data_IF_144969678021
#
_entry.id   IF_144969678021
#
_cell.length_a   1.000
_cell.length_b   1.000
_cell.length_c   1.000
_cell.angle_alpha   90.00
_cell.angle_beta   90.00
_cell.angle_gamma   90.00
#
_symmetry.space_group_name_H-M   'P 1'
#
loop_
_entity.id
_entity.type
_entity.pdbx_description
1 polymer ?
#
# COMPACT_ATOMS: atom_id res chain seq x y z
N UNK A 1 -109.72 -16.59 58.90
CA UNK A 1 -108.84 -17.93 58.20
C UNK A 1 -108.23 -17.81 57.13
N UNK A 2 -106.82 -17.65 57.59
CA UNK A 2 -106.07 -17.67 56.48
C UNK A 2 -105.91 -18.25 54.93
N UNK A 3 -106.30 -18.30 54.14
CA UNK A 3 -105.26 -18.32 52.89
C UNK A 3 -103.96 -18.71 52.81
N UNK A 4 -102.94 -19.07 52.89
CA UNK A 4 -101.51 -19.08 52.99
C UNK A 4 -101.38 -19.65 51.20
N UNK A 5 -100.44 -18.96 50.96
CA UNK A 5 -100.93 -19.80 49.51
C UNK A 5 -99.35 -20.83 48.75
N UNK A 6 -100.19 -21.85 48.70
CA UNK A 6 -99.10 -23.12 48.45
C UNK A 6 -97.76 -23.27 47.07
N UNK A 7 -98.03 -22.03 46.15
CA UNK A 7 -97.18 -21.74 45.47
C UNK A 7 -95.93 -21.37 46.25
N UNK A 8 -95.32 -20.40 47.15
CA UNK A 8 -94.45 -19.78 47.48
C UNK A 8 -93.62 -20.80 48.45
N UNK A 9 -94.70 -21.83 48.68
CA UNK A 9 -94.00 -23.19 49.59
C UNK A 9 -93.06 -24.54 48.58
N UNK A 10 -93.24 -24.50 47.11
CA UNK A 10 -92.73 -25.00 46.20
C UNK A 10 -91.66 -24.42 46.21
N UNK A 11 -91.55 -22.84 46.07
CA UNK A 11 -90.31 -22.27 45.60
C UNK A 11 -89.51 -22.32 46.60
N UNK A 12 -89.66 -22.41 47.89
CA UNK A 12 -88.42 -22.55 49.07
C UNK A 12 -87.93 -23.61 49.12
N UNK A 13 -89.01 -24.59 48.78
CA UNK A 13 -88.21 -26.12 48.74
C UNK A 13 -87.43 -26.14 47.84
N UNK A 14 -87.62 -25.66 46.92
CA UNK A 14 -86.62 -25.76 45.36
C UNK A 14 -85.55 -25.20 45.72
N UNK A 15 -85.54 -23.58 45.93
CA UNK A 15 -84.45 -22.74 47.02
C UNK A 15 -83.75 -23.58 47.70
N UNK A 16 -84.07 -24.24 48.97
CA UNK A 16 -84.03 -25.07 49.91
C UNK A 16 -82.89 -26.15 49.53
N UNK A 17 -83.48 -27.12 48.24
CA UNK A 17 -82.76 -28.12 47.36
C UNK A 17 -81.86 -27.74 46.65
N UNK A 18 -82.44 -26.95 46.01
CA UNK A 18 -80.93 -26.62 45.06
C UNK A 18 -79.61 -25.86 45.60
N UNK A 19 -80.05 -24.89 47.04
CA UNK A 19 -79.01 -24.51 47.23
C UNK A 19 -78.59 -25.58 48.42
N UNK A 20 -78.79 -26.12 48.95
CA UNK A 20 -78.46 -27.53 49.34
C UNK A 20 -77.34 -28.47 48.79
N UNK A 21 -77.71 -28.78 47.59
CA UNK A 21 -77.28 -28.94 46.44
C UNK A 21 -76.02 -28.64 46.06
N UNK A 22 -75.86 -27.87 45.98
CA UNK A 22 -74.32 -26.44 45.74
C UNK A 22 -73.58 -26.77 47.41
N UNK A 23 -74.35 -26.92 48.02
CA UNK A 23 -73.36 -26.99 49.14
C UNK A 23 -73.09 -28.48 49.33
N UNK A 24 -73.81 -29.62 48.90
CA UNK A 24 -73.35 -30.97 48.99
C UNK A 24 -72.86 -31.33 47.66
N UNK A 25 -72.51 -30.66 46.55
CA UNK A 25 -71.78 -30.74 45.79
C UNK A 25 -70.70 -29.89 46.21
N UNK A 26 -69.76 -30.96 46.55
CA UNK A 26 -68.25 -30.83 47.46
C UNK A 26 -67.71 -30.08 46.07
N UNK A 27 -67.75 -28.83 45.72
CA UNK A 27 -67.04 -27.87 45.06
C UNK A 27 -66.02 -27.20 45.78
N UNK A 28 -64.93 -27.84 46.08
CA UNK A 28 -63.45 -27.89 46.05
C UNK A 28 -63.25 -27.24 45.34
N UNK A 29 -63.08 -25.65 45.59
CA UNK A 29 -62.31 -24.46 45.65
C UNK A 29 -61.87 -25.11 44.03
N UNK A 30 -61.90 -25.10 42.68
CA UNK A 30 -61.68 -25.15 41.37
C UNK A 30 -60.26 -24.35 41.54
N UNK A 31 -59.11 -25.02 41.38
CA UNK A 31 -58.13 -24.85 41.68
C UNK A 31 -57.45 -24.74 40.15
N UNK A 32 -57.97 -23.58 39.64
CA UNK A 32 -57.03 -23.31 37.93
C UNK A 32 -55.66 -23.22 38.10
N UNK A 33 -54.99 -24.04 37.52
CA UNK A 33 -53.63 -24.15 37.11
C UNK A 33 -53.15 -23.30 36.07
N UNK A 34 -53.13 -21.69 35.63
CA UNK A 34 -53.10 -21.18 34.74
C UNK A 34 -51.12 -21.55 34.54
N UNK A 35 -50.56 -22.04 34.03
CA UNK A 35 -49.09 -21.81 33.24
C UNK A 35 -49.21 -20.87 32.01
N UNK A 36 -47.88 -19.84 32.46
CA UNK A 36 -48.13 -18.66 31.33
C UNK A 36 -46.46 -20.09 30.43
N UNK A 37 -46.75 -19.99 29.60
CA UNK A 37 -45.73 -19.96 28.32
C UNK A 37 -44.88 -19.16 27.85
N UNK A 38 -43.71 -19.16 27.86
CA UNK A 38 -42.33 -18.25 27.56
C UNK A 38 -43.02 -17.76 25.91
N UNK A 39 -42.63 -17.09 25.44
CA UNK A 39 -42.65 -16.50 23.92
C UNK A 39 -41.49 -15.96 23.63
N UNK A 40 -40.51 -16.49 22.57
CA UNK A 40 -39.35 -15.83 22.24
C UNK A 40 -39.67 -14.71 21.38
N UNK A 41 -39.89 -13.53 21.94
CA UNK A 41 -40.33 -12.77 21.84
C UNK A 41 -39.25 -11.12 21.94
N UNK A 42 -38.01 -11.75 22.57
CA UNK A 42 -36.75 -10.79 22.53
C UNK A 42 -35.40 -11.20 21.85
N UNK A 43 -34.95 -10.55 21.40
CA UNK A 43 -33.50 -10.58 20.84
C UNK A 43 -32.51 -10.74 22.04
N UNK A 44 -31.52 -11.16 22.00
CA UNK A 44 -30.05 -11.26 22.93
C UNK A 44 -29.62 -9.77 22.27
N UNK A 45 -29.61 -8.74 23.69
CA UNK A 45 -29.07 -7.49 23.83
C UNK A 45 -27.74 -7.82 23.57
N UNK A 46 -26.61 -7.16 23.37
CA UNK A 46 -25.26 -7.23 23.19
C UNK A 46 -24.30 -6.18 23.84
N UNK A 47 -23.87 -6.19 25.08
CA UNK A 47 -23.32 -4.86 25.51
C UNK A 47 -21.90 -4.91 25.76
N UNK A 48 -21.35 -4.30 25.34
CA UNK A 48 -19.64 -4.05 25.39
C UNK A 48 -19.37 -3.56 27.11
N UNK A 49 -19.26 -4.38 27.92
CA UNK A 49 -18.66 -4.29 29.14
C UNK A 49 -17.42 -3.85 29.51
N UNK A 50 -16.93 -3.76 28.57
CA UNK A 50 -14.71 -2.88 28.32
C UNK A 50 -14.59 -3.25 27.04
N UNK A 51 -13.76 -2.26 26.18
CA UNK A 51 -13.21 -2.52 25.56
C UNK A 51 -11.59 -1.84 24.90
N UNK A 52 -10.78 -2.29 25.26
CA UNK A 52 -9.60 -2.17 24.55
C UNK A 52 -9.47 -1.56 23.17
N UNK A 53 -9.69 -0.26 22.58
CA UNK A 53 -10.13 -0.15 21.34
C UNK A 53 -8.37 0.49 20.50
N UNK A 54 -7.17 0.43 21.27
CA UNK A 54 -6.26 0.41 21.11
C UNK A 54 -4.97 -1.00 21.97
N UNK A 55 -3.93 -1.67 21.48
CA UNK A 55 -3.58 -2.79 21.63
C UNK A 55 -2.68 -2.73 20.77
N UNK A 56 -0.89 -2.44 21.64
CA UNK A 56 0.10 -2.94 21.29
C UNK A 56 0.69 -4.43 20.57
N UNK A 57 1.55 -4.39 19.68
CA UNK A 57 1.39 -5.33 18.61
C UNK A 57 1.90 -6.58 19.96
N UNK A 58 3.17 -6.04 20.70
CA UNK A 58 3.98 -6.73 21.21
C UNK A 58 2.77 -7.66 22.79
N UNK A 59 1.37 -7.48 22.60
CA UNK A 59 0.67 -8.05 23.55
C UNK A 59 0.73 -9.33 23.94
N UNK A 60 0.98 -9.92 24.54
CA UNK A 60 1.22 -11.12 24.72
C UNK A 60 -0.24 -12.17 24.48
N UNK A 61 0.15 -13.21 24.11
CA UNK A 61 -1.17 -14.33 23.76
C UNK A 61 -1.87 -14.56 25.08
N UNK A 62 -3.17 -14.07 25.07
CA UNK A 62 -4.17 -14.56 25.91
C UNK A 62 -4.72 -12.81 26.49
N UNK A 63 -4.09 -11.61 25.93
CA UNK A 63 -5.00 -10.52 26.07
C UNK A 63 -5.95 -10.27 25.77
N UNK A 64 -6.38 -9.85 26.88
CA UNK A 64 -8.57 -9.64 26.60
C UNK A 64 -8.11 -8.44 26.27
N UNK A 65 -9.22 -8.23 24.61
CA UNK A 65 -8.91 -7.34 23.93
C UNK A 65 -10.62 -6.20 24.53
N UNK A 66 -11.74 -7.38 24.49
CA UNK A 66 -13.16 -6.42 24.63
C UNK A 66 -13.51 -7.54 25.78
N UNK A 67 -14.39 -7.00 26.68
CA UNK A 67 -15.22 -7.82 27.47
C UNK A 67 -16.76 -7.51 27.15
N UNK A 68 -17.83 -8.60 26.63
CA UNK A 68 -18.89 -8.47 26.16
C UNK A 68 -19.85 -8.96 27.11
N UNK A 69 -20.84 -8.45 27.68
CA UNK A 69 -22.38 -9.21 27.92
C UNK A 69 -23.05 -9.10 27.08
N UNK A 70 -23.94 -10.39 26.99
CA UNK A 70 -25.04 -10.51 26.60
C UNK A 70 -26.53 -10.97 27.37
N UNK A 71 -27.43 -10.58 27.53
CA UNK A 71 -28.52 -10.41 27.68
C UNK A 71 -29.78 -10.90 27.10
N UNK A 72 -30.31 -11.71 27.41
CA UNK A 72 -31.65 -12.16 26.76
C UNK A 72 -32.76 -11.90 28.21
N UNK A 73 -33.91 -11.51 27.91
CA UNK A 73 -34.94 -11.69 28.35
C UNK A 73 -35.46 -13.07 28.44
N UNK A 74 -36.05 -13.10 27.23
CA UNK A 74 -36.48 -15.01 27.28
C UNK A 74 -35.61 -16.04 28.40
N UNK A 75 -36.74 -16.73 28.87
CA UNK A 75 -36.40 -17.64 29.85
C UNK A 75 -36.22 -19.06 29.17
N UNK A 76 -36.66 -18.98 28.12
CA UNK A 76 -36.32 -20.46 27.19
C UNK A 76 -35.01 -20.11 26.06
N UNK A 77 -34.58 -21.01 25.55
CA UNK A 77 -33.86 -21.16 24.34
C UNK A 77 -34.25 -20.81 23.41
N UNK A 78 -35.93 -20.45 22.87
CA UNK A 78 -35.86 -19.76 21.60
C UNK A 78 -36.11 -20.54 20.76
N UNK A 79 -37.33 -21.25 20.47
CA UNK A 79 -37.73 -21.55 19.25
C UNK A 79 -38.41 -21.15 17.91
N UNK A 80 -37.95 -20.36 16.54
CA UNK A 80 -36.89 -20.50 16.26
C UNK A 80 -35.89 -19.30 16.92
N UNK A 81 -34.80 -19.21 17.09
CA UNK A 81 -33.38 -18.82 17.82
C UNK A 81 -33.12 -17.00 17.15
N UNK A 82 -33.10 -16.07 17.90
CA UNK A 82 -32.96 -15.31 17.50
C UNK A 82 -31.41 -14.95 17.78
N UNK A 83 -31.16 -13.80 17.24
CA UNK A 83 -29.69 -13.44 17.15
C UNK A 83 -29.36 -11.81 17.14
N UNK A 84 -28.14 -11.43 17.62
CA UNK A 84 -28.03 -9.81 17.18
C UNK A 84 -26.36 -10.11 17.02
N UNK A 85 -25.77 -9.00 16.55
CA UNK A 85 -24.78 -8.75 16.11
C UNK A 85 -23.98 -7.62 16.12
N UNK A 86 -22.49 -7.47 16.70
CA UNK A 86 -22.47 -6.53 17.55
C UNK A 86 -21.11 -6.16 16.46
N UNK A 87 -20.22 -4.68 16.43
CA UNK A 87 -19.02 -4.75 15.51
C UNK A 87 -18.19 -4.28 16.22
N UNK A 88 -16.92 -4.58 16.74
CA UNK A 88 -15.95 -4.55 17.85
C UNK A 88 -14.69 -3.79 16.76
N UNK A 89 -14.32 -2.75 16.95
CA UNK A 89 -12.91 -2.04 16.01
C UNK A 89 -12.09 -2.19 16.91
N UNK A 90 -11.09 -2.49 16.51
CA UNK A 90 -9.99 -2.74 17.26
C UNK A 90 -8.70 -1.77 16.54
N UNK A 91 -7.56 -1.25 17.10
CA UNK A 91 -6.75 -0.83 16.38
C UNK A 91 -5.40 -1.24 17.01
N UNK A 92 -4.59 -1.41 16.23
CA UNK A 92 -3.10 -1.93 16.73
C UNK A 92 -2.32 -0.98 16.80
N UNK A 93 -1.46 -0.87 17.89
CA UNK A 93 -0.51 0.24 18.16
C UNK A 93 1.07 -0.61 17.64
N UNK A 94 1.69 0.58 16.87
CA UNK A 94 3.21 -0.29 16.11
C UNK A 94 3.63 0.23 17.15
N UNK A 95 4.33 -0.59 17.81
CA UNK A 95 6.05 -1.03 18.56
C UNK A 95 7.07 -0.59 18.07
N UNK A 96 8.08 0.15 18.77
CA UNK A 96 9.31 -0.04 17.99
C UNK A 96 10.28 -1.12 18.16
N UNK A 97 10.25 -2.35 17.28
CA UNK A 97 10.65 -3.63 17.84
C UNK A 97 11.41 -4.29 16.34
N UNK A 98 11.60 -3.15 15.40
CA UNK A 98 11.96 -3.47 14.22
C UNK A 98 13.73 -2.48 14.86
N UNK A 99 14.83 -3.39 13.89
CA UNK A 99 16.29 -2.26 13.94
C UNK A 99 15.99 -2.06 12.51
N UNK A 100 16.94 -0.84 12.10
CA UNK A 100 17.10 0.28 11.16
C UNK A 100 17.90 -0.93 10.17
N UNK A 101 17.47 -1.40 9.31
CA UNK A 101 18.35 -2.24 8.04
C UNK A 101 19.23 -0.85 7.11
N UNK A 102 20.40 -1.36 6.82
CA UNK A 102 21.51 -0.44 5.77
C UNK A 102 20.82 -1.15 4.57
N UNK A 103 20.52 -0.61 3.58
CA UNK A 103 20.06 -1.16 1.65
C UNK A 103 21.38 -0.81 1.26
N UNK A 104 22.08 0.47 1.72
CA UNK A 104 23.89 0.77 0.93
C UNK A 104 24.46 1.59 1.80
N UNK A 105 25.58 1.81 2.11
CA UNK A 105 26.14 1.06 1.16
C UNK A 105 26.54 -0.53 1.83
N UNK A 106 26.24 -1.89 0.67
CA UNK A 106 26.16 -3.27 1.15
C UNK A 106 27.64 -3.71 0.67
N UNK A 107 28.26 -4.36 0.88
CA UNK A 107 29.33 -5.15 0.17
C UNK A 107 29.05 -7.06 -0.12
N UNK A 108 29.64 -7.52 -1.22
CA UNK A 108 29.47 -8.82 -1.79
C UNK A 108 29.29 -9.65 -0.54
N UNK A 109 29.88 -9.91 0.68
CA UNK A 109 29.62 -10.32 2.13
C UNK A 109 28.35 -10.02 2.83
N UNK A 110 27.20 -9.33 2.38
CA UNK A 110 26.57 -8.69 3.33
C UNK A 110 26.33 -7.76 4.47
N UNK A 111 28.38 -7.24 4.33
CA UNK A 111 28.31 -6.32 5.38
C UNK A 111 28.03 -4.74 5.29
N UNK A 112 27.39 -4.08 5.81
CA UNK A 112 26.96 -2.53 5.26
C UNK A 112 28.39 -1.76 5.54
N UNK A 113 28.82 -1.97 4.65
CA UNK A 113 30.57 -1.67 4.09
C UNK A 113 30.46 -1.64 2.60
N UNK A 114 31.08 -0.55 2.61
CA UNK A 114 30.99 -0.10 0.96
C UNK A 114 32.35 0.57 0.98
N UNK A 115 33.36 0.90 -0.62
CA UNK A 115 34.37 1.64 -0.92
C UNK A 115 33.40 2.57 -2.33
N UNK A 116 33.78 4.09 -1.86
CA UNK A 116 33.58 5.05 -2.93
C UNK A 116 34.78 5.63 -3.46
N UNK A 117 34.96 5.88 -4.68
CA UNK A 117 36.32 6.51 -5.88
C UNK A 117 35.92 7.95 -5.86
N UNK A 118 36.03 8.90 -5.95
CA UNK A 118 36.13 10.22 -6.01
C UNK A 118 37.72 11.12 -6.86
N UNK A 119 37.35 11.80 -7.50
CA UNK A 119 38.82 12.58 -7.67
C UNK A 119 38.98 13.47 -6.55
N UNK A 120 40.58 14.02 -6.68
CA UNK A 120 41.20 14.69 -5.64
C UNK A 120 40.73 16.00 -6.78
N UNK A 121 40.32 16.24 -7.19
CA UNK A 121 39.75 18.07 -7.72
C UNK A 121 38.53 18.18 -7.64
N UNK A 122 37.80 17.34 -7.12
CA UNK A 122 36.44 17.78 -6.18
C UNK A 122 36.15 19.08 -5.67
N UNK A 123 35.55 19.63 -6.07
CA UNK A 123 34.99 21.12 -5.26
C UNK A 123 34.17 20.80 -4.33
N UNK A 124 33.92 21.76 -3.22
CA UNK A 124 33.39 21.88 -1.83
C UNK A 124 31.46 21.65 -2.68
N UNK A 125 31.38 20.62 -1.82
CA UNK A 125 29.87 20.56 -2.12
C UNK A 125 29.33 19.40 -2.95
N UNK A 126 30.48 18.41 -3.80
CA UNK A 126 30.22 17.58 -4.20
C UNK A 126 29.29 16.16 -3.53
N UNK A 127 28.91 15.70 -4.03
CA UNK A 127 28.01 14.30 -3.90
C UNK A 127 28.89 13.23 -3.89
N UNK A 128 29.37 12.86 -2.74
CA UNK A 128 30.29 11.30 -2.44
C UNK A 128 29.28 10.44 -2.35
N UNK A 129 28.57 10.59 -1.95
CA UNK A 129 27.51 9.14 -1.84
C UNK A 129 25.99 9.35 -1.05
N UNK A 130 25.07 8.43 -0.91
CA UNK A 130 24.13 8.58 -0.63
C UNK A 130 23.74 7.10 0.49
N UNK A 131 24.04 6.85 1.89
CA UNK A 131 23.76 5.82 2.54
C UNK A 131 22.14 5.98 2.99
N UNK A 132 21.65 4.86 2.59
CA UNK A 132 20.13 4.39 2.37
C UNK A 132 20.29 2.92 3.63
N UNK A 133 18.93 3.23 4.56
CA UNK A 133 18.42 2.11 5.32
C UNK A 133 16.82 2.23 5.33
N UNK A 134 16.42 1.45 5.50
CA UNK A 134 15.10 1.10 5.93
C UNK A 134 14.94 0.64 7.15
N UNK A 135 13.74 1.19 7.67
CA UNK A 135 12.93 0.30 8.72
C UNK A 135 11.32 0.10 8.78
N UNK A 136 11.15 -0.85 9.45
CA UNK A 136 10.05 -1.53 9.09
C UNK A 136 8.71 -1.10 9.99
N UNK A 137 9.30 -0.42 11.17
CA UNK A 137 7.89 -0.18 12.17
C UNK A 137 7.23 1.41 11.42
N UNK A 138 6.17 1.87 11.92
CA UNK A 138 5.36 2.64 11.40
C UNK A 138 5.56 3.85 11.73
N UNK A 139 5.50 4.87 10.86
CA UNK A 139 5.54 6.18 11.33
C UNK A 139 6.88 7.24 11.74
N UNK A 140 6.50 7.21 13.28
CA UNK A 140 7.69 7.90 14.13
C UNK A 140 8.95 6.77 14.63
N UNK A 141 8.16 5.70 14.82
CA UNK A 141 9.28 4.63 14.88
C UNK A 141 10.47 4.42 13.61
N UNK A 142 9.90 4.31 12.67
CA UNK A 142 10.60 3.98 11.58
C UNK A 142 11.12 5.69 10.78
N UNK A 143 11.03 6.34 11.32
CA UNK A 143 11.34 7.47 10.88
C UNK A 143 13.11 7.54 11.52
N UNK A 144 14.08 7.79 10.16
CA UNK A 144 15.45 7.33 10.28
C UNK A 144 15.99 9.13 10.55
N UNK A 145 16.91 8.64 11.56
CA UNK A 145 18.15 9.42 11.37
C UNK A 145 19.44 9.04 11.20
N UNK A 146 20.60 10.26 10.38
CA UNK A 146 21.67 9.75 9.77
C UNK A 146 22.57 10.31 11.00
N UNK A 147 24.08 9.72 11.27
CA UNK A 147 25.01 10.96 11.80
C UNK A 147 26.18 10.26 11.85
N UNK A 148 27.23 11.09 12.03
CA UNK A 148 28.28 10.81 11.54
C UNK A 148 28.86 10.34 13.11
N UNK A 149 29.28 9.14 13.48
CA UNK A 149 30.01 8.48 14.81
C UNK A 149 31.82 8.14 14.73
N UNK A 150 32.00 7.81 13.64
CA UNK A 150 33.77 8.30 13.14
C UNK A 150 33.72 8.77 12.10
N UNK A 151 35.19 9.67 12.22
CA UNK A 151 35.47 10.12 10.40
C UNK A 151 36.88 10.50 10.86
N UNK A 152 37.61 10.75 9.62
CA UNK A 152 39.24 10.67 9.70
C UNK A 152 39.28 12.06 9.83
N UNK A 153 38.56 12.69 9.36
CA UNK A 153 38.50 14.91 9.10
C UNK A 153 37.44 14.94 8.91
N UNK A 154 36.57 15.90 10.53
CA UNK A 154 35.65 16.53 10.44
C UNK A 154 35.15 17.56 9.46
N UNK A 155 36.71 18.33 8.99
CA UNK A 155 36.66 19.11 7.78
C UNK A 155 36.02 18.55 6.54
N UNK A 156 36.43 17.09 5.79
CA UNK A 156 36.42 17.42 4.84
C UNK A 156 35.17 16.78 4.18
N UNK A 157 34.25 16.49 5.32
CA UNK A 157 32.47 15.53 4.95
C UNK A 157 31.72 15.57 5.81
N UNK A 158 30.51 16.48 4.84
CA UNK A 158 29.10 16.41 6.17
C UNK A 158 28.34 15.58 5.21
N UNK A 159 27.23 15.25 6.44
CA UNK A 159 26.11 14.20 6.53
C UNK A 159 25.04 14.99 6.52
N UNK A 160 23.77 14.88 5.68
CA UNK A 160 22.91 14.94 5.95
C UNK A 160 21.79 14.32 6.85
N UNK A 161 21.75 14.62 7.76
CA UNK A 161 20.81 13.78 8.94
C UNK A 161 19.21 13.15 8.88
N UNK A 162 18.98 14.02 7.33
CA UNK A 162 17.28 13.15 7.21
C UNK A 162 17.41 12.55 6.12
N UNK A 163 18.40 12.74 4.87
CA UNK A 163 18.38 12.31 3.57
C UNK A 163 19.90 11.19 3.46
N UNK A 164 20.58 10.58 4.47
CA UNK A 164 21.78 10.43 4.00
C UNK A 164 22.77 10.39 3.19
N UNK A 165 22.83 11.72 2.71
CA UNK A 165 23.95 12.40 1.54
C UNK A 165 25.17 12.67 2.41
N UNK A 166 26.05 12.31 1.76
CA UNK A 166 27.76 12.66 2.00
C UNK A 166 28.09 13.83 1.20
N UNK A 167 28.72 14.49 1.87
CA UNK A 167 29.05 15.70 0.85
C UNK A 167 30.35 16.27 1.22
N UNK A 168 31.61 16.60 0.06
CA UNK A 168 32.18 17.34 0.70
C UNK A 168 32.13 18.93 1.23
N UNK A 169 32.80 19.17 1.91
CA UNK A 169 32.32 20.63 2.91
C UNK A 169 33.52 21.36 2.03
N UNK A 170 35.20 21.09 1.92
CA UNK A 170 36.14 21.44 0.92
C UNK A 170 36.35 20.63 0.14
N UNK A 171 37.39 21.19 -0.54
CA UNK A 171 38.36 20.83 -1.66
C UNK A 171 39.72 19.85 -1.28
N UNK A 172 39.79 19.03 -1.27
CA UNK A 172 41.11 18.19 -1.36
C UNK A 172 42.02 18.79 -1.49
N UNK A 173 43.39 18.77 -0.54
CA UNK A 173 44.88 19.14 -0.70
C UNK A 173 45.76 17.99 -1.00
N UNK A 174 46.97 18.51 -0.88
CA UNK A 174 48.18 17.35 -1.24
C UNK A 174 48.41 16.18 0.62
N UNK A 175 48.44 17.34 1.61
CA UNK A 175 48.48 17.07 2.92
C UNK A 175 47.25 15.76 2.93
N UNK A 176 46.39 15.64 2.45
CA UNK A 176 44.44 14.80 3.16
C UNK A 176 45.46 13.40 2.45
N UNK A 177 44.66 12.82 3.12
CA UNK A 177 44.95 11.30 3.17
C UNK A 177 44.42 10.60 1.72
N UNK A 178 44.83 9.48 0.98
CA UNK A 178 44.16 9.09 0.08
C UNK A 178 42.73 8.23 0.21
N UNK A 179 42.85 7.41 1.40
CA UNK A 179 41.47 6.98 1.95
C UNK A 179 40.82 7.75 3.44
N UNK A 180 39.56 7.96 3.57
CA UNK A 180 39.38 8.09 4.76
C UNK A 180 37.96 7.55 5.02
N UNK A 181 37.72 6.91 6.45
CA UNK A 181 37.20 6.11 6.55
C UNK A 181 36.12 6.88 7.49
N UNK A 182 34.39 6.69 7.31
CA UNK A 182 33.32 7.31 7.88
C UNK A 182 32.63 6.26 8.22
N UNK A 183 32.12 6.34 9.52
CA UNK A 183 31.28 5.49 10.15
C UNK A 183 29.72 6.16 10.69
N UNK A 184 28.76 5.91 9.99
CA UNK A 184 27.91 6.53 10.20
C UNK A 184 26.20 5.62 10.93
N UNK A 185 26.26 6.07 11.65
CA UNK A 185 25.18 5.77 12.89
C UNK A 185 23.71 6.00 12.21
N UNK A 186 22.86 4.98 11.80
CA UNK A 186 21.61 5.26 11.19
C UNK A 186 20.72 5.04 12.77
N UNK A 187 19.39 5.88 13.27
CA UNK A 187 18.94 5.41 14.32
C UNK A 187 17.78 5.61 13.89
N UNK A 188 16.66 4.95 14.50
CA UNK A 188 15.13 5.05 14.45
C UNK A 188 14.65 6.24 15.48
N UNK A 189 13.41 6.72 15.90
CA UNK A 189 12.88 7.41 17.07
C UNK A 189 12.34 7.21 17.60
N UNK A 190 12.40 5.47 18.15
CA UNK A 190 11.93 4.97 19.37
C UNK A 190 11.82 5.44 20.43
N UNK A 191 10.72 5.06 21.34
CA UNK A 191 10.96 5.68 22.97
C UNK A 191 12.42 4.87 23.54
N UNK A 192 13.04 3.51 22.85
CA UNK A 192 13.80 3.25 23.08
C UNK A 192 14.60 2.92 21.79
N UNK A 193 15.68 3.83 21.40
CA UNK A 193 15.64 4.16 19.82
C UNK A 193 16.75 2.74 19.41
N UNK A 194 16.54 1.93 18.58
CA UNK A 194 17.12 1.04 17.95
C UNK A 194 18.24 1.76 17.01
N UNK A 195 19.24 1.34 16.18
CA UNK A 195 20.16 1.63 15.39
C UNK A 195 21.35 0.65 14.81
N UNK A 196 21.14 0.73 13.52
CA UNK A 196 22.54 0.17 12.58
C UNK A 196 23.69 1.38 12.19
N UNK A 197 24.84 0.56 12.00
CA UNK A 197 26.06 1.28 11.36
C UNK A 197 25.73 1.13 10.06
N UNK A 198 26.71 1.80 9.32
CA UNK A 198 27.30 1.71 7.73
C UNK A 198 28.88 2.21 8.00
N UNK A 199 29.85 1.77 7.37
CA UNK A 199 31.05 2.18 6.84
C UNK A 199 30.79 2.41 5.54
N UNK A 200 31.37 3.53 5.37
CA UNK A 200 31.71 4.46 4.24
C UNK A 200 33.61 4.52 3.74
N UNK A 201 34.13 3.97 2.92
CA UNK A 201 35.38 3.90 2.71
C UNK A 201 35.70 4.57 1.64
N UNK A 202 35.92 6.07 1.42
CA UNK A 202 36.34 7.41 0.68
C UNK A 202 37.72 7.26 0.01
N UNK A 203 38.26 7.03 -0.94
CA UNK A 203 39.30 6.88 -1.79
C UNK A 203 39.43 7.87 -2.75
N UNK A 204 40.27 9.03 -2.14
CA UNK A 204 40.99 9.97 -3.22
C UNK A 204 41.30 9.28 -3.66
N UNK A 205 41.26 9.52 -5.67
CA UNK A 205 41.62 9.10 -6.82
C UNK A 205 42.09 10.02 -7.31
N UNK A 206 43.48 10.24 -8.19
CA UNK A 206 43.80 11.20 -8.50
C UNK A 206 43.18 11.56 -10.01
N UNK A 207 42.64 12.54 -10.57
CA UNK A 207 41.68 12.63 -11.89
C UNK A 207 42.63 12.16 -12.53
N UNK A 208 41.97 10.88 -13.78
CA UNK A 208 42.43 10.85 -14.90
C UNK A 208 42.35 11.47 -15.95
N UNK A 209 44.07 12.03 -15.95
CA UNK A 209 43.92 12.85 -17.02
C UNK A 209 43.62 12.57 -18.09
N UNK A 210 42.41 13.35 -18.81
CA UNK A 210 42.04 12.76 -20.31
C UNK A 210 43.08 13.43 -21.28
N UNK A 211 44.33 12.85 -21.37
CA UNK A 211 45.67 13.38 -22.09
C UNK A 211 44.87 13.98 -23.43
N UNK A 212 44.55 14.74 -22.81
CA UNK A 212 43.76 16.29 -23.97
C UNK A 212 44.99 16.09 -25.25
N UNK A 213 44.83 16.09 -26.56
CA UNK A 213 46.27 15.36 -27.45
C UNK A 213 46.71 16.86 -27.19
N UNK A 214 47.98 16.50 -26.82
CA UNK A 214 49.09 18.06 -27.14
C UNK A 214 50.24 16.73 -28.17
N UNK A 215 49.29 17.70 -29.56
CA UNK A 215 50.37 17.25 -30.22
C UNK A 215 51.58 17.09 -30.49
N UNK A 216 51.30 15.33 -30.00
CA UNK A 216 52.73 14.71 -30.88
C UNK A 216 52.50 13.59 -31.81
N UNK A 217 52.70 14.00 -33.03
CA UNK A 217 53.04 13.04 -33.81
C UNK A 217 53.83 11.76 -33.51
N UNK A 218 53.59 10.80 -32.84
CA UNK A 218 53.73 9.76 -33.06
C UNK A 218 53.75 9.05 -34.18
N UNK A 219 54.27 8.86 -35.12
CA UNK A 219 53.97 7.61 -36.02
C UNK A 219 54.07 5.93 -35.77
N UNK A 220 53.59 5.44 -36.72
CA UNK A 220 53.38 3.93 -36.86
C UNK A 220 52.22 3.41 -35.38
N UNK A 221 50.82 3.42 -35.80
CA UNK A 221 49.96 2.35 -36.04
C UNK A 221 48.58 2.43 -36.89
N UNK A 222 48.36 3.82 -36.95
CA UNK A 222 46.94 4.12 -37.60
C UNK A 222 46.33 3.64 -39.19
N UNK A 223 47.18 2.43 -39.36
CA UNK A 223 46.78 2.05 -40.97
C UNK A 223 45.99 1.08 -40.71
N UNK A 224 45.66 0.07 -39.59
CA UNK A 224 44.31 -0.95 -39.81
C UNK A 224 43.45 -0.55 -39.09
N UNK A 225 42.88 0.72 -38.39
CA UNK A 225 41.79 1.20 -37.80
C UNK A 225 41.23 2.08 -38.64
N UNK A 226 41.92 2.88 -39.34
CA UNK A 226 41.38 3.67 -40.23
C UNK A 226 40.89 2.65 -41.51
N UNK A 227 41.33 1.88 -41.89
CA UNK A 227 40.73 0.71 -42.94
C UNK A 227 39.69 -0.24 -42.35
N UNK A 228 39.55 -0.36 -41.36
CA UNK A 228 38.48 -1.06 -40.80
C UNK A 228 37.06 -0.06 -40.50
N UNK A 229 37.67 1.54 -40.43
CA UNK A 229 36.90 2.25 -40.11
C UNK A 229 35.95 2.43 -41.83
N UNK A 230 37.14 2.78 -42.49
CA UNK A 230 37.00 3.29 -44.28
C UNK A 230 36.33 2.13 -44.77
N UNK A 231 35.81 0.93 -44.38
CA UNK A 231 34.98 -0.26 -44.87
C UNK A 231 33.93 -0.59 -44.49
N UNK A 232 34.03 0.39 -42.99
CA UNK A 232 32.72 0.53 -42.06
C UNK A 232 31.55 1.24 -42.83
N UNK A 233 32.47 2.47 -43.15
CA UNK A 233 31.75 3.53 -43.46
C UNK A 233 31.27 3.28 -45.09
N UNK A 234 31.75 2.49 -46.03
CA UNK A 234 31.64 1.61 -47.57
C UNK A 234 30.10 0.68 -47.27
N UNK A 235 30.38 -0.04 -46.36
CA UNK A 235 29.40 -0.66 -46.18
C UNK A 235 27.86 -0.21 -45.82
N UNK A 236 28.05 0.43 -44.74
CA UNK A 236 26.92 1.25 -44.28
C UNK A 236 26.39 2.30 -45.52
N UNK A 237 27.42 2.86 -46.41
CA UNK A 237 26.82 3.91 -47.60
C UNK A 237 26.33 2.32 -48.42
N UNK A 238 26.80 1.54 -48.96
CA UNK A 238 26.21 0.58 -49.49
C UNK A 238 24.98 0.16 -49.49
N UNK A 239 24.92 -0.68 -48.07
CA UNK A 239 23.54 -1.01 -47.27
C UNK A 239 22.50 -0.02 -47.70
N UNK A 240 22.93 0.86 -47.59
CA UNK A 240 21.39 2.15 -46.97
C UNK A 240 21.10 2.28 -48.56
N UNK A 241 22.11 2.62 -49.90
CA UNK A 241 21.57 3.19 -51.06
C UNK A 241 20.57 1.90 -51.30
N UNK A 242 21.72 1.07 -51.47
CA UNK A 242 20.67 -0.53 -51.66
C UNK A 242 19.21 -0.45 -51.28
N UNK A 243 19.44 -0.22 -50.34
CA UNK A 243 17.80 -0.05 -48.96
C UNK A 243 16.87 1.30 -49.91
N UNK A 244 17.72 2.45 -50.31
CA UNK A 244 16.69 3.53 -51.00
C UNK A 244 16.47 3.16 -52.41
N UNK A 245 17.34 2.11 -53.48
CA UNK A 245 16.80 2.15 -54.62
C UNK A 245 15.74 0.76 -54.38
N UNK A 246 15.68 0.08 -53.59
CA UNK A 246 14.71 -0.84 -53.56
C UNK A 246 13.22 -0.33 -53.18
N UNK A 247 13.60 0.80 -52.32
CA UNK A 247 11.79 1.85 -52.20
C UNK A 247 11.29 2.32 -53.38
N UNK A 248 12.42 3.15 -53.82
CA UNK A 248 12.35 3.63 -55.19
C UNK A 248 11.68 2.90 -56.33
N UNK A 249 12.10 1.55 -55.99
CA UNK A 249 12.13 0.18 -56.94
C UNK A 249 10.02 -0.23 -57.01
N UNK A 250 10.25 -0.14 -55.50
CA UNK A 250 8.68 -0.76 -54.78
C UNK A 250 7.99 0.35 -55.16
N UNK A 251 7.82 1.66 -55.11
CA UNK A 251 7.13 3.04 -55.42
C UNK A 251 7.05 3.14 -56.81
N UNK A 252 7.82 3.09 -57.54
CA UNK A 252 7.79 2.81 -59.03
C UNK A 252 7.08 1.55 -60.16
N UNK A 253 7.29 0.06 -59.08
CA UNK A 253 6.01 -0.99 -59.48
C UNK A 253 4.48 -0.97 -58.73
N UNK A 254 4.66 0.04 -57.73
CA UNK A 254 3.25 1.23 -57.26
C UNK A 254 2.50 1.59 -58.05
N UNK A 255 3.11 2.73 -58.77
CA UNK A 255 2.87 3.41 -59.53
C UNK A 255 2.69 3.15 -60.84
N UNK A 256 3.36 1.75 -61.03
CA UNK A 256 3.14 1.52 -62.72
C UNK A 256 1.73 0.21 -62.85
N UNK A 257 1.09 0.06 -61.64
CA UNK A 257 -0.02 -0.95 -62.10
C UNK A 257 -1.05 0.14 -61.84
N UNK A 258 -1.96 0.44 -63.32
CA UNK A 258 -2.76 1.08 -63.48
C UNK A 258 -3.88 0.05 -63.10
N UNK A 259 -4.87 1.08 -62.14
CA UNK A 259 -6.34 0.64 -61.52
C UNK A 259 -6.97 -0.08 -62.43
N UNK A 260 -7.39 -1.22 -62.78
CA UNK A 260 -9.07 -1.33 -62.81
C UNK A 260 -10.00 -2.37 -62.01
N UNK A 261 -11.08 -2.49 -62.18
CA UNK A 261 -11.96 -3.24 -61.72
C UNK A 261 -12.52 -3.49 -59.98
N UNK A 262 -12.85 -2.92 -59.15
CA UNK A 262 -14.26 -2.86 -58.93
C UNK A 262 -15.11 -4.09 -57.86
N UNK A 263 -15.50 -4.65 -56.67
CA UNK A 263 -16.39 -4.71 -56.25
C UNK A 263 -16.61 -6.13 -55.62
N UNK A 264 -16.99 -5.96 -54.43
CA UNK A 264 -17.62 -7.35 -53.47
C UNK A 264 -17.15 -7.79 -52.48
N UNK A 265 -16.85 -8.00 -51.42
CA UNK A 265 -17.93 -8.25 -50.24
C UNK A 265 -17.61 -7.65 -48.87
N UNK A 266 -18.49 -6.41 -48.29
CA UNK A 266 -18.63 -7.31 -46.67
C UNK A 266 -17.79 -7.91 -46.20
N UNK A 267 -17.35 -7.77 -44.53
CA UNK A 267 -17.60 -6.77 -43.68
C UNK A 267 -16.67 -6.89 -42.91
N UNK A 268 -16.48 -5.94 -41.54
CA UNK A 268 -16.94 -4.63 -40.89
C UNK A 268 -16.07 -3.94 -40.20
N UNK A 269 -16.47 -2.70 -39.45
CA UNK A 269 -16.16 -2.05 -37.80
C UNK A 269 -14.78 -2.23 -37.92
N UNK A 270 -14.71 -0.54 -38.14
CA UNK A 270 -13.86 0.43 -37.18
C UNK A 270 -13.44 0.52 -35.55
N UNK A 271 -12.43 -0.04 -35.53
CA UNK A 271 -11.82 0.76 -33.90
C UNK A 271 -10.53 0.56 -34.26
N UNK A 272 -10.05 1.87 -33.59
CA UNK A 272 -8.97 2.98 -33.12
C UNK A 272 -7.73 2.23 -32.63
N UNK A 273 -6.51 2.79 -33.17
CA UNK A 273 -5.42 2.32 -32.51
C UNK A 273 -5.02 2.86 -31.03
N UNK A 274 -5.17 1.79 -30.09
CA UNK A 274 -4.04 1.80 -28.79
C UNK A 274 -3.73 0.65 -28.07
N UNK A 275 -2.35 0.90 -28.84
CA UNK A 275 -1.24 -0.66 -28.37
C UNK A 275 -1.15 -0.26 -26.55
N UNK A 276 -1.88 -0.58 -25.98
CA UNK A 276 -1.49 -1.19 -24.23
C UNK A 276 -0.83 -2.46 -24.33
N UNK A 277 0.19 -2.43 -23.86
CA UNK A 277 1.41 -3.20 -23.68
C UNK A 277 0.86 -3.78 -21.91
N UNK A 278 0.22 -4.89 -21.28
CA UNK A 278 -0.04 -5.68 -20.20
C UNK A 278 1.04 -6.48 -19.93
N UNK A 279 1.71 -6.04 -18.72
CA UNK A 279 2.54 -6.90 -18.30
C UNK A 279 1.90 -7.96 -17.30
N UNK A 280 1.25 -9.38 -17.48
CA UNK A 280 0.85 -10.27 -16.68
C UNK A 280 2.09 -10.80 -15.87
N UNK A 281 1.98 -10.03 -14.27
CA UNK A 281 2.99 -11.35 -13.68
C UNK A 281 2.16 -12.38 -12.63
N UNK A 282 2.43 -13.75 -12.68
CA UNK A 282 2.51 -14.71 -12.44
C UNK A 282 2.95 -15.44 -11.18
N UNK A 283 2.15 -15.23 -10.12
CA UNK A 283 2.37 -16.00 -8.95
C UNK A 283 1.41 -16.53 -8.31
N UNK A 284 1.46 -17.85 -8.03
CA UNK A 284 0.54 -18.35 -7.56
C UNK A 284 -0.83 -18.89 -8.00
N UNK A 285 -1.81 -19.33 -7.52
CA UNK A 285 -3.67 -19.82 -7.74
C UNK A 285 -4.09 -17.96 -7.54
N UNK A 286 -3.85 -17.07 -7.31
CA UNK A 286 -4.48 -15.67 -7.46
C UNK A 286 -4.62 -14.38 -8.16
N UNK A 287 -5.27 -14.45 -9.41
CA UNK A 287 -5.58 -13.23 -10.05
C UNK A 287 -5.96 -12.45 -10.20
N UNK A 288 -4.46 -10.99 -10.05
CA UNK A 288 -4.57 -10.02 -9.83
C UNK A 288 -4.51 -9.24 -10.70
N UNK A 289 -5.67 -8.35 -11.38
CA UNK A 289 -5.13 -7.24 -12.62
C UNK A 289 -5.14 -6.36 -12.17
N UNK A 290 -4.44 -5.34 -11.98
CA UNK A 290 -3.41 -3.88 -11.90
C UNK A 290 -3.98 -3.13 -13.46
N UNK A 291 -4.79 -2.56 -13.33
CA UNK A 291 -4.94 -1.33 -14.30
C UNK A 291 -4.66 -0.20 -14.07
N UNK A 292 -3.64 0.12 -14.31
CA UNK A 292 -3.15 2.27 -14.80
C UNK A 292 -4.30 3.14 -15.67
N UNK A 293 -4.94 3.87 -15.37
CA UNK A 293 -5.65 4.62 -16.19
C UNK A 293 -5.06 6.30 -17.18
N UNK A 294 -4.66 5.47 -18.71
CA UNK A 294 -4.51 6.30 -19.91
C UNK A 294 -5.01 7.78 -19.23
N UNK A 295 -3.87 9.20 -18.43
CA UNK A 295 -4.35 10.26 -19.20
C UNK A 295 -4.28 10.61 -20.58
N UNK A 296 -4.50 11.00 -21.27
CA UNK A 296 -4.63 11.65 -22.66
C UNK A 296 -4.30 12.96 -22.45
N UNK A 297 -2.96 13.93 -22.61
CA UNK A 297 -2.65 14.71 -22.61
C UNK A 297 -2.98 15.17 -24.58
N UNK A 298 -3.85 15.82 -24.44
CA UNK A 298 -4.16 16.81 -25.85
C UNK A 298 -4.30 18.31 -26.48
N UNK A 299 -4.08 18.99 -26.25
CA UNK A 299 -4.52 20.88 -26.04
C UNK A 299 -4.71 21.65 -27.53
N UNK A 300 -5.94 21.72 -27.66
CA UNK A 300 -6.34 23.17 -28.30
C UNK A 300 -7.57 23.08 -27.61
N UNK A 301 -7.78 24.50 -28.74
CA UNK A 301 -8.20 25.81 -27.87
C UNK A 301 -9.92 26.70 -28.01
N UNK A 302 -10.35 26.64 -27.05
CA UNK A 302 -11.40 28.30 -27.27
C UNK A 302 -12.45 27.67 -27.93
N UNK A 303 -13.99 28.67 -27.75
CA UNK A 303 -13.95 29.98 -27.19
C UNK A 303 -14.82 30.40 -25.80
N UNK A 304 -14.96 31.14 -24.90
CA UNK A 304 -15.62 32.00 -24.20
C UNK A 304 -17.09 32.18 -24.43
N UNK A 305 -17.57 31.34 -23.49
CA UNK A 305 -19.37 32.44 -22.83
C UNK A 305 -19.62 31.66 -21.59
N UNK A 306 -20.38 33.42 -21.21
CA UNK A 306 -21.67 32.58 -19.71
C UNK A 306 -21.21 33.26 -18.78
N UNK A 307 -20.86 33.92 -18.14
CA UNK A 307 -21.15 34.84 -16.43
C UNK A 307 -22.21 34.20 -15.65
N UNK A 308 -22.11 33.66 -14.64
CA UNK A 308 -22.56 34.23 -13.36
C UNK A 308 -21.53 33.37 -12.01
N UNK A 309 -20.69 33.51 -11.55
CA UNK A 309 -20.91 34.90 -9.98
C UNK A 309 -21.95 33.88 -8.89
N UNK A 310 -21.58 33.51 -8.30
CA UNK A 310 -21.62 33.79 -6.72
C UNK A 310 -23.30 33.58 -6.10
N UNK A 311 -23.52 32.47 -5.19
CA UNK A 311 -24.32 32.55 -3.94
C UNK A 311 -23.72 31.62 -3.10
N UNK A 312 -23.79 31.98 -1.47
CA UNK A 312 -23.40 31.01 -0.73
C UNK A 312 -24.60 30.25 0.07
N UNK A 313 -23.76 29.66 1.37
CA UNK A 313 -25.17 28.96 2.38
C UNK A 313 -25.46 27.24 1.70
N UNK A 314 -24.93 26.16 2.39
CA UNK A 314 -25.04 26.46 3.97
C UNK A 314 -23.96 25.38 4.62
#
# INVERSE_FOLDING_TARGET
>A
MSRTNIKEQWLDVWIYFSLALLIVTNLKGISAQIRVEDVNDNQPEVEITSLSSRIPEDAPPGTVVALMGVTDLDSDSGTPSLSSNVTVNVFILDQNDNAPVILYPVSSNGSAEGVEEIPRNVNAGHLVTKVRAYDADIGYNGWLLFSLQEVTDHSLFGLDRYTGRIRTLRSFTETDEAEHKLVILVKDNGNVSLSATATVIVKVVEPKEAFAAADVKSATNDEEDNNVTFYLMITLGSVSTLFLISIIVLIAMQCSKSTDYTSKYLQETNYDGTLCHSIQYRSGDKRYIVAYGCVAHSVEALPISGSSLIEEVR
#
